data_IF_382060551626
#
_entry.id   IF_382060551626
#
_cell.length_a   1.000
_cell.length_b   1.000
_cell.length_c   1.000
_cell.angle_alpha   90.00
_cell.angle_beta   90.00
_cell.angle_gamma   90.00
#
_symmetry.space_group_name_H-M   'P 1'
#
loop_
_entity.id
_entity.type
_entity.pdbx_description
1 polymer ?
#
# COMPACT_ATOMS: atom_id res chain seq x y z
N UNK A 1 12.84 6.90 -18.34
CA UNK A 1 11.84 6.66 -17.28
C UNK A 1 10.23 6.45 -16.93
N UNK A 2 9.83 5.56 -16.45
CA UNK A 2 8.12 5.13 -16.49
C UNK A 2 7.62 5.72 -15.49
N UNK A 3 6.92 7.71 -15.88
CA UNK A 3 6.35 7.84 -15.08
C UNK A 3 5.13 6.90 -14.54
N UNK A 4 5.10 7.52 -12.82
CA UNK A 4 3.41 6.53 -12.20
C UNK A 4 2.51 6.58 -13.02
N UNK A 5 1.99 5.39 -13.48
CA UNK A 5 0.51 4.91 -14.20
C UNK A 5 -0.47 6.21 -13.72
N UNK A 6 -1.63 6.24 -14.59
CA UNK A 6 -2.59 7.30 -14.17
C UNK A 6 -3.17 6.26 -13.23
N UNK A 7 -3.80 6.93 -12.37
CA UNK A 7 -4.40 6.30 -11.38
C UNK A 7 -5.53 5.22 -11.38
N UNK A 8 -6.31 5.42 -12.34
CA UNK A 8 -7.58 4.24 -13.11
C UNK A 8 -6.79 2.98 -14.11
N UNK A 9 -5.53 3.36 -14.22
CA UNK A 9 -4.67 2.14 -14.98
C UNK A 9 -3.97 1.66 -13.60
N UNK A 10 -3.66 2.05 -12.58
CA UNK A 10 -2.92 1.15 -11.22
C UNK A 10 -3.44 0.00 -11.04
N UNK A 11 -2.60 -1.12 -10.74
CA UNK A 11 -3.03 -2.01 -10.34
C UNK A 11 -3.65 -2.61 -9.13
N UNK A 12 -3.38 -1.27 -8.21
CA UNK A 12 -3.94 -1.39 -7.05
C UNK A 12 -5.43 -1.15 -6.87
N UNK A 13 -5.78 -0.10 -7.78
CA UNK A 13 -7.32 0.32 -8.57
C UNK A 13 -7.80 -1.08 -9.33
N UNK A 14 -6.93 -1.67 -10.06
CA UNK A 14 -7.77 -2.94 -10.90
C UNK A 14 -7.76 -3.99 -9.90
N UNK A 15 -7.14 -4.14 -8.83
CA UNK A 15 -7.37 -4.95 -7.63
C UNK A 15 -8.43 -4.56 -6.65
N UNK A 16 -8.72 -3.79 -6.65
CA UNK A 16 -9.52 -3.10 -5.75
C UNK A 16 -11.02 -3.12 -6.42
N UNK A 17 -11.42 -3.00 -7.62
CA UNK A 17 -12.26 -3.44 -8.45
C UNK A 17 -12.79 -5.40 -8.53
N UNK A 18 -11.21 -5.80 -8.75
CA UNK A 18 -11.68 -7.39 -8.81
C UNK A 18 -12.17 -7.39 -7.75
N UNK A 19 -11.53 -7.47 -6.43
CA UNK A 19 -11.98 -8.22 -4.73
C UNK A 19 -13.33 -7.90 -4.54
N UNK A 20 -13.85 -6.73 -5.19
CA UNK A 20 -14.87 -5.92 -4.40
C UNK A 20 -16.34 -7.06 -5.72
N UNK A 21 -15.71 -7.24 -6.84
CA UNK A 21 -16.88 -7.75 -7.61
C UNK A 21 -17.40 -8.67 -6.98
N UNK A 22 -18.75 -9.54 -7.71
CA UNK A 22 -19.40 -10.71 -6.92
C UNK A 22 -18.47 -11.62 -7.68
N UNK A 23 -18.53 -12.58 -6.41
CA UNK A 23 -17.88 -14.24 -6.67
C UNK A 23 -18.81 -15.13 -7.40
N UNK A 24 -18.11 -16.19 -6.89
CA UNK A 24 -18.93 -17.31 -7.60
C UNK A 24 -20.23 -17.82 -6.03
N UNK A 25 -19.98 -17.74 -5.25
CA UNK A 25 -21.19 -17.88 -3.82
C UNK A 25 -22.28 -16.50 -4.01
N UNK A 26 -22.13 -15.65 -4.94
CA UNK A 26 -23.00 -14.18 -4.63
C UNK A 26 -22.36 -13.07 -3.92
N UNK A 27 -21.26 -13.85 -2.68
CA UNK A 27 -20.48 -12.40 -1.86
C UNK A 27 -19.52 -11.89 -2.93
N UNK A 28 -18.60 -11.08 -1.98
CA UNK A 28 -17.52 -10.23 -2.59
C UNK A 28 -16.34 -11.35 -2.90
N UNK A 29 -15.25 -11.25 -4.32
CA UNK A 29 -14.34 -11.97 -3.99
C UNK A 29 -13.32 -12.06 -3.08
N UNK A 30 -13.23 -10.75 -2.43
CA UNK A 30 -12.66 -10.39 -1.39
C UNK A 30 -12.79 -11.81 -0.18
N UNK A 31 -14.45 -12.27 0.04
CA UNK A 31 -14.69 -13.22 1.33
C UNK A 31 -13.83 -14.09 1.05
N UNK A 32 -14.72 -14.35 -0.66
CA UNK A 32 -14.06 -16.06 -0.79
C UNK A 32 -12.64 -16.54 -0.77
N UNK A 33 -11.83 -15.03 -0.91
CA UNK A 33 -9.93 -15.16 -0.68
C UNK A 33 -10.06 -15.39 0.62
N UNK A 34 -10.91 -14.84 1.34
CA UNK A 34 -10.38 -14.82 2.97
C UNK A 34 -10.96 -15.98 3.27
N UNK A 35 -11.63 -16.86 3.23
CA UNK A 35 -12.00 -18.09 3.31
C UNK A 35 -11.08 -19.10 2.73
N UNK A 36 -10.51 -19.04 1.59
CA UNK A 36 -9.18 -19.84 1.24
C UNK A 36 -8.10 -19.18 1.83
N UNK A 37 -7.93 -18.14 2.61
CA UNK A 37 -6.87 -18.07 3.59
C UNK A 37 -7.04 -19.12 4.55
N UNK A 38 -8.15 -18.67 5.58
CA UNK A 38 -8.26 -19.58 6.87
C UNK A 38 -7.92 -21.30 6.31
N UNK A 39 -8.63 -21.80 4.80
CA UNK A 39 -8.84 -23.09 4.82
C UNK A 39 -7.16 -23.56 4.65
N UNK A 40 -6.40 -22.82 4.35
CA UNK A 40 -4.95 -22.82 4.04
C UNK A 40 -4.30 -23.33 5.45
N UNK A 41 -4.41 -22.05 6.24
CA UNK A 41 -3.89 -22.49 7.82
C UNK A 41 -4.50 -23.11 8.53
N UNK A 42 -5.93 -23.94 8.61
CA UNK A 42 -6.31 -24.87 9.08
C UNK A 42 -5.96 -25.99 8.63
N UNK A 43 -5.12 -26.25 7.07
CA UNK A 43 -4.29 -27.47 6.36
C UNK A 43 -2.64 -27.28 7.23
N UNK A 44 -2.55 -26.48 7.63
CA UNK A 44 -1.51 -26.00 8.34
C UNK A 44 -0.73 -25.32 7.82
N UNK A 45 -0.74 -24.67 7.03
CA UNK A 45 0.44 -24.34 5.73
C UNK A 45 0.91 -22.80 7.13
N UNK A 46 2.07 -23.18 7.31
CA UNK A 46 2.78 -21.78 8.15
C UNK A 46 2.52 -20.60 7.81
N UNK A 47 2.52 -20.24 6.65
CA UNK A 47 2.73 -18.69 5.94
C UNK A 47 1.05 -18.36 6.06
N UNK A 48 -0.23 -19.11 5.65
CA UNK A 48 -1.19 -18.63 5.94
C UNK A 48 -1.61 -18.56 7.75
N UNK A 49 -1.10 -19.78 8.82
CA UNK A 49 -1.23 -19.05 10.02
C UNK A 49 -0.60 -17.94 10.35
N UNK A 50 0.70 -17.11 9.82
CA UNK A 50 1.21 -16.02 10.46
C UNK A 50 0.69 -14.93 9.79
N UNK A 51 -0.23 -15.36 8.80
CA UNK A 51 -0.18 -13.80 7.84
C UNK A 51 -1.78 -13.85 8.68
N UNK A 52 -2.93 -14.52 9.16
CA UNK A 52 -3.90 -14.51 9.79
C UNK A 52 -3.67 -13.88 11.30
N UNK A 53 -2.35 -14.67 12.17
CA UNK A 53 -2.12 -13.67 12.95
C UNK A 53 -1.52 -12.44 13.16
N UNK A 54 -0.82 -12.01 11.93
CA UNK A 54 -0.42 -10.94 11.72
C UNK A 54 -1.54 -9.64 11.61
N UNK A 55 -2.77 -10.23 11.25
CA UNK A 55 -3.70 -9.62 10.64
C UNK A 55 -4.81 -9.46 12.40
N UNK A 56 -4.51 -10.31 12.87
CA UNK A 56 -5.76 -10.16 14.09
C UNK A 56 -5.00 -9.91 15.52
N UNK A 57 -4.42 -9.82 15.55
CA UNK A 57 -3.14 -9.76 16.75
C UNK A 57 -1.84 -8.66 16.83
N UNK A 58 -1.81 -8.11 15.22
CA UNK A 58 -1.45 -7.21 14.69
C UNK A 58 0.21 -7.26 14.61
N UNK A 59 0.69 -6.60 14.06
CA UNK A 59 2.32 -7.08 13.63
C UNK A 59 3.06 -5.98 14.98
N UNK A 60 3.84 -6.91 15.59
CA UNK A 60 4.82 -6.06 16.53
C UNK A 60 5.11 -5.32 15.74
N UNK A 61 5.10 -3.56 15.84
CA UNK A 61 5.89 -2.49 15.44
C UNK A 61 7.37 -2.64 15.43
N UNK A 62 7.74 -2.99 14.42
CA UNK A 62 9.04 -3.14 13.65
C UNK A 62 9.51 -1.44 14.25
N UNK A 63 10.70 -1.35 15.50
CA UNK A 63 11.51 -0.42 15.46
C UNK A 63 11.97 -0.07 14.33
N UNK A 64 11.81 1.31 13.79
CA UNK A 64 12.81 2.05 13.25
C UNK A 64 13.68 2.05 13.76
N UNK A 65 14.40 1.17 13.75
CA UNK A 65 16.02 1.17 14.01
C UNK A 65 16.44 2.50 12.62
N UNK A 66 16.70 3.75 13.06
CA UNK A 66 17.91 4.51 12.72
C UNK A 66 18.95 4.04 13.37
N UNK A 67 19.99 3.24 11.68
CA UNK A 67 20.85 3.20 11.87
C UNK A 67 21.57 4.55 11.93
N UNK A 68 22.42 5.11 12.87
CA UNK A 68 22.90 6.71 13.33
C UNK A 68 23.57 7.01 11.87
N UNK A 69 23.61 6.21 10.96
CA UNK A 69 24.06 6.76 9.73
C UNK A 69 23.23 6.95 8.72
N UNK A 70 22.25 6.95 8.76
CA UNK A 70 20.55 6.71 7.92
C UNK A 70 19.23 6.94 8.14
N UNK A 71 19.01 8.15 8.55
CA UNK A 71 17.64 8.61 8.34
C UNK A 71 16.49 8.13 7.60
N UNK A 72 15.93 7.39 8.30
CA UNK A 72 15.04 6.59 6.65
C UNK A 72 14.06 7.55 6.59
N UNK A 73 14.18 8.85 6.53
CA UNK A 73 13.12 9.87 6.21
C UNK A 73 13.88 10.96 5.86
N UNK A 74 14.25 11.39 4.51
CA UNK A 74 14.92 12.73 4.54
C UNK A 74 13.92 13.44 4.08
N UNK A 75 13.69 14.37 4.99
CA UNK A 75 12.33 15.54 5.01
C UNK A 75 13.15 16.75 3.56
N UNK A 76 12.99 16.55 2.26
CA UNK A 76 13.66 18.08 1.58
C UNK A 76 13.11 19.12 2.14
N UNK A 77 13.19 19.92 2.84
CA UNK A 77 13.03 21.30 3.00
C UNK A 77 13.29 21.96 1.59
N UNK A 78 12.15 22.72 0.97
CA UNK A 78 12.68 23.53 -0.49
C UNK A 78 11.79 24.28 0.05
N UNK A 79 12.83 25.81 0.17
CA UNK A 79 12.38 27.01 -0.04
C UNK A 79 12.87 27.49 -1.59
N UNK A 80 11.74 28.37 -1.86
CA UNK A 80 11.87 29.00 -3.25
C UNK A 80 11.72 30.10 -2.99
N UNK A 81 12.84 31.10 -3.36
CA UNK A 81 12.57 32.64 -3.84
C UNK A 81 11.93 33.20 -5.03
N UNK A 82 11.06 33.24 -5.51
CA UNK A 82 10.62 33.92 -6.60
C UNK A 82 10.85 35.45 -6.75
N UNK A 83 11.71 35.98 -7.19
CA UNK A 83 11.29 37.39 -7.56
C UNK A 83 11.32 37.70 -8.58
N UNK A 84 10.19 38.44 -8.93
CA UNK A 84 9.59 39.49 -10.29
C UNK A 84 10.04 40.90 -10.33
N UNK A 85 10.80 40.49 -11.41
CA UNK A 85 10.78 42.05 -11.88
C UNK A 85 9.47 42.77 -11.89
N UNK A 86 9.50 44.09 -12.06
CA UNK A 86 7.79 44.67 -12.46
C UNK A 86 8.49 44.73 -14.08
N UNK A 87 7.23 44.68 -14.93
CA UNK A 87 7.41 44.77 -16.14
C UNK A 87 7.25 46.48 -16.49
N UNK A 88 8.47 46.98 -16.40
CA UNK A 88 8.22 48.33 -17.04
C UNK A 88 8.53 48.17 -19.32
N UNK A 89 7.23 48.06 -19.06
CA UNK A 89 6.38 47.77 -20.36
C UNK A 89 6.66 48.22 -21.60
N UNK A 90 5.94 47.88 -22.48
CA UNK A 90 5.63 48.98 -23.49
C UNK A 90 4.27 48.72 -24.16
#
# INVERSE_FOLDING_TARGET
>A
MAGRPPKEKSFANMLKIAITATGKSGEPKLREVAEMLVDQALLGEGWAIKEIADRIDGKVPQAVVGDDESDPISLVHVIERRLVRANTGN
#
